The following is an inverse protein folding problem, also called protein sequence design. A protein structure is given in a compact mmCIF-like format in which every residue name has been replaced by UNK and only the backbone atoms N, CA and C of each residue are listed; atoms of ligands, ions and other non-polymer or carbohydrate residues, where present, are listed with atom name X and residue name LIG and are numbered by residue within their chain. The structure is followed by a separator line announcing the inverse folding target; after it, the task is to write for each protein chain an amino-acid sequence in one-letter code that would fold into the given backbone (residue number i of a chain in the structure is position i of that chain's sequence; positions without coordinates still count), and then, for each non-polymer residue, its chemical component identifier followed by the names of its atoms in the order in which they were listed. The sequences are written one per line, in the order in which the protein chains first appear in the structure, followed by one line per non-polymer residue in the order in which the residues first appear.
data_IF_648086027043
#
_entry.id   IF_648086027043
#
_cell.length_a   1.000
_cell.length_b   1.000
_cell.length_c   1.000
_cell.angle_alpha   90.00
_cell.angle_beta   90.00
_cell.angle_gamma   90.00
#
_symmetry.space_group_name_H-M   'P 1'
#
loop_
_entity.id
_entity.type
_entity.pdbx_description
1 polymer ?
#
# COMPACT_ATOMS: atom_id res chain seq x y z
N UNK A 1 18.09 17.04 -2.44
CA UNK A 1 17.28 16.66 -1.82
C UNK A 1 17.97 14.97 -0.85
N UNK A 2 19.46 15.11 -1.08
CA UNK A 2 20.16 13.80 -0.18
C UNK A 2 20.19 12.35 -0.51
N UNK A 3 19.01 12.34 -1.91
CA UNK A 3 19.78 10.94 -2.75
C UNK A 3 20.96 10.96 -3.46
N UNK A 4 21.76 10.10 -3.11
CA UNK A 4 22.76 9.86 -4.02
C UNK A 4 22.56 9.17 -5.08
N UNK A 5 21.53 7.90 -4.68
CA UNK A 5 21.93 6.84 -5.78
C UNK A 5 20.14 5.92 -5.52
N UNK A 6 19.67 6.27 -6.32
CA UNK A 6 18.39 5.20 -6.26
C UNK A 6 18.84 4.02 -6.90
N UNK A 7 18.53 3.05 -5.68
CA UNK A 7 19.17 1.25 -6.28
C UNK A 7 17.83 1.10 -6.70
N UNK A 8 18.09 0.83 -8.39
CA UNK A 8 16.91 -0.19 -8.94
C UNK A 8 17.51 -1.51 -8.90
N UNK A 9 16.98 -3.01 -8.66
CA UNK A 9 17.35 -3.82 -8.68
C UNK A 9 16.08 -4.81 -9.08
N UNK A 10 16.18 -5.64 -10.22
CA UNK A 10 15.20 -6.69 -9.88
C UNK A 10 15.93 -7.90 -9.45
N UNK A 11 14.62 -8.64 -8.57
CA UNK A 11 14.26 -9.45 -7.40
C UNK A 11 13.32 -10.65 -7.85
N UNK A 12 13.78 -11.92 -8.26
CA UNK A 12 13.05 -13.12 -7.78
C UNK A 12 13.22 -13.65 -6.89
N UNK A 13 11.87 -13.42 -6.11
CA UNK A 13 11.71 -14.61 -4.73
C UNK A 13 11.67 -15.90 -5.23
N UNK A 14 11.53 -16.71 -6.09
CA UNK A 14 11.94 -17.88 -6.02
C UNK A 14 13.44 -18.30 -6.12
N UNK A 15 14.27 -18.24 -7.00
CA UNK A 15 15.50 -17.82 -7.54
C UNK A 15 16.37 -17.22 -6.41
N UNK A 16 17.09 -17.69 -4.99
CA UNK A 16 18.15 -17.09 -3.92
C UNK A 16 19.46 -17.07 -4.55
N UNK A 17 20.54 -16.18 -4.62
CA UNK A 17 22.08 -16.67 -3.98
C UNK A 17 22.27 -16.42 -6.07
N UNK A 18 23.10 -17.33 -6.04
CA UNK A 18 23.60 -17.43 -7.68
C UNK A 18 23.03 -17.74 -8.67
N UNK A 19 21.83 -18.65 -8.58
CA UNK A 19 20.61 -18.37 -9.70
C UNK A 19 20.07 -17.14 -9.85
N UNK A 20 20.08 -16.39 -8.86
CA UNK A 20 19.51 -15.19 -8.78
C UNK A 20 19.67 -14.03 -9.60
N UNK A 21 20.96 -13.85 -10.09
CA UNK A 21 22.12 -13.34 -10.75
C UNK A 21 22.02 -13.80 -12.16
N UNK A 22 22.06 -15.22 -12.19
CA UNK A 22 21.26 -16.06 -13.51
C UNK A 22 20.41 -15.38 -14.01
N UNK A 23 19.51 -15.77 -13.57
CA UNK A 23 18.03 -15.29 -13.75
C UNK A 23 17.80 -13.88 -13.92
N UNK A 24 18.04 -13.26 -13.42
CA UNK A 24 17.93 -11.83 -13.73
C UNK A 24 18.31 -10.82 -15.29
N UNK A 25 19.14 -11.69 -15.13
CA UNK A 25 20.22 -12.17 -17.10
C UNK A 25 19.43 -12.56 -18.28
N UNK A 26 18.37 -13.49 -17.93
CA UNK A 26 17.86 -13.89 -18.93
C UNK A 26 16.09 -13.97 -18.99
N UNK A 27 15.59 -13.71 -17.67
CA UNK A 27 13.73 -13.44 -17.95
C UNK A 27 13.68 -12.18 -18.34
N UNK A 28 12.49 -11.95 -18.68
CA UNK A 28 11.57 -10.35 -19.90
C UNK A 28 11.94 -9.36 -18.81
N UNK A 29 12.49 -8.47 -19.39
CA UNK A 29 12.74 -6.95 -18.57
C UNK A 29 11.43 -6.44 -17.59
N UNK A 30 11.80 -6.08 -17.01
CA UNK A 30 10.71 -4.88 -16.40
C UNK A 30 10.26 -3.47 -17.09
N UNK A 31 9.90 -4.47 -18.10
CA UNK A 31 9.33 -2.95 -18.94
C UNK A 31 7.91 -2.85 -19.31
N UNK A 32 7.09 -2.74 -18.26
CA UNK A 32 5.35 -2.50 -18.06
C UNK A 32 5.30 -1.52 -19.68
N UNK A 33 4.20 -2.27 -20.69
CA UNK A 33 3.37 -0.88 -22.08
C UNK A 33 2.10 -1.05 -21.72
N UNK A 34 1.85 -0.02 -22.45
CA UNK A 34 0.58 0.11 -22.27
C UNK A 34 -0.70 -0.42 -22.50
N UNK A 35 -1.03 0.07 -21.07
CA UNK A 35 -2.05 -0.65 -20.39
C UNK A 35 -1.72 -2.18 -19.17
N UNK A 36 -0.52 -2.36 -19.29
CA UNK A 36 0.01 -3.01 -18.13
C UNK A 36 -0.30 -2.29 -16.79
N UNK A 37 -0.52 -2.90 -15.67
CA UNK A 37 -0.76 -2.65 -14.33
C UNK A 37 0.42 -2.54 -13.35
N UNK A 38 1.44 -1.38 -13.07
CA UNK A 38 1.86 -1.23 -12.09
C UNK A 38 1.50 -1.35 -10.38
N UNK A 39 1.70 -2.03 -9.64
CA UNK A 39 1.25 -2.45 -8.60
C UNK A 39 2.61 -1.97 -7.49
N UNK A 40 2.65 -1.14 -6.63
CA UNK A 40 3.33 -0.88 -5.54
C UNK A 40 2.89 -0.31 -4.21
N UNK A 41 3.67 -0.64 -3.28
CA UNK A 41 3.47 0.43 -1.79
C UNK A 41 3.56 1.36 -1.93
N UNK A 42 2.91 2.50 -0.91
CA UNK A 42 2.76 3.96 -1.27
C UNK A 42 3.05 4.19 0.26
N UNK A 43 3.95 5.53 -0.17
CA UNK A 43 4.76 5.68 1.69
C UNK A 43 4.99 7.43 1.31
N UNK A 44 5.22 7.76 0.03
CA UNK A 44 6.23 8.81 -0.09
C UNK A 44 5.67 10.21 -1.60
N UNK A 45 5.28 10.54 -1.33
CA UNK A 45 5.09 11.90 -2.79
C UNK A 45 6.64 11.16 -3.74
N UNK A 46 7.51 10.77 -3.21
CA UNK A 46 8.85 10.54 -3.76
C UNK A 46 8.67 9.19 -4.78
N UNK A 47 7.72 8.51 -4.33
CA UNK A 47 7.16 7.24 -5.00
C UNK A 47 6.53 7.62 -6.16
N UNK A 48 5.55 8.99 -6.51
CA UNK A 48 5.11 8.78 -7.57
C UNK A 48 6.14 9.63 -8.34
N UNK A 49 7.05 10.28 -8.19
CA UNK A 49 8.25 10.80 -8.92
C UNK A 49 9.32 10.08 -9.52
N UNK A 50 9.42 8.58 -8.51
CA UNK A 50 10.60 7.82 -9.21
C UNK A 50 9.72 7.23 -10.31
N UNK A 51 8.24 6.90 -10.06
CA UNK A 51 7.43 6.01 -10.91
C UNK A 51 7.06 6.47 -12.20
N UNK A 52 7.34 8.11 -12.16
CA UNK A 52 6.98 8.82 -13.04
C UNK A 52 7.89 8.87 -14.01
N UNK A 53 9.40 9.52 -13.25
CA UNK A 53 10.60 9.25 -14.49
C UNK A 53 11.07 8.02 -14.79
N UNK A 54 10.42 7.09 -14.04
CA UNK A 54 10.97 5.61 -14.83
C UNK A 54 9.83 4.82 -15.51
N UNK A 55 8.81 5.32 -15.63
CA UNK A 55 7.90 4.31 -16.41
C UNK A 55 7.02 5.34 -17.46
N UNK A 56 6.91 7.12 -16.65
CA UNK A 56 5.56 7.70 -17.06
C UNK A 56 4.15 7.13 -17.25
N UNK A 57 3.61 6.81 -15.94
CA UNK A 57 2.75 5.85 -15.79
C UNK A 57 1.31 7.27 -15.68
N UNK A 58 0.48 6.42 -16.02
CA UNK A 58 -1.36 7.32 -15.80
C UNK A 58 -1.16 7.20 -13.79
N UNK A 59 -1.52 7.95 -13.26
CA UNK A 59 -1.49 7.94 -12.15
C UNK A 59 -3.10 8.13 -11.56
N UNK A 60 -3.58 6.76 -10.65
CA UNK A 60 -4.46 6.90 -10.18
C UNK A 60 -4.83 7.24 -8.75
N UNK A 61 -6.36 8.12 -8.52
CA UNK A 61 -6.57 8.15 -6.99
C UNK A 61 -7.48 7.23 -6.87
N UNK A 62 -7.61 6.43 -5.63
CA UNK A 62 -9.31 5.74 -5.01
C UNK A 62 -10.50 6.45 -4.85
N UNK A 63 -11.62 6.24 -5.15
CA UNK A 63 -12.64 6.88 -4.71
C UNK A 63 -13.42 5.87 -3.78
N UNK A 64 -14.05 6.03 -2.93
CA UNK A 64 -14.46 5.88 -1.53
C UNK A 64 -15.59 6.05 -1.61
N UNK A 65 -16.51 5.56 -1.06
CA UNK A 65 -18.03 5.52 -0.41
C UNK A 65 -17.83 6.28 0.86
N UNK A 66 -18.65 7.59 1.18
CA UNK A 66 -19.01 8.25 2.44
C UNK A 66 -19.03 7.34 3.82
N UNK A 67 -18.35 7.88 5.22
CA UNK A 67 -18.31 6.81 6.51
C UNK A 67 -20.08 6.97 6.68
N UNK A 68 -20.63 6.24 6.65
CA UNK A 68 -21.90 6.21 7.17
C UNK A 68 -21.59 6.15 9.47
N UNK A 69 -20.53 6.28 9.57
CA UNK A 69 -20.59 6.11 10.53
C UNK A 69 -21.27 7.42 11.28
N UNK A 70 -21.97 7.58 12.20
CA UNK A 70 -22.09 8.32 12.98
C UNK A 70 -21.32 8.05 14.63
N UNK A 71 -20.14 8.79 14.90
CA UNK A 71 -19.52 8.40 16.05
C UNK A 71 -20.86 8.11 17.47
N UNK A 72 -20.45 6.79 17.52
CA UNK A 72 -21.26 6.30 18.43
C UNK A 72 -20.17 6.84 19.60
N UNK A 73 -21.17 7.91 20.79
CA UNK A 73 -20.25 8.12 21.85
C UNK A 73 -19.82 6.53 22.64
N UNK A 74 -18.84 6.74 22.65
CA UNK A 74 -18.17 5.33 23.64
C UNK A 74 -18.45 5.54 24.80
N UNK A 75 -19.25 5.24 25.75
CA UNK A 75 -20.00 5.07 27.12
C UNK A 75 -18.42 4.83 27.83
N UNK A 76 -17.92 5.58 28.63
CA UNK A 76 -16.65 5.62 29.37
C UNK A 76 -17.26 4.16 30.81
N UNK A 77 -16.89 2.88 30.59
CA UNK A 77 -17.11 2.40 31.41
C UNK A 77 -15.12 2.28 32.25
N UNK A 78 -15.47 3.17 33.07
CA UNK A 78 -14.37 3.13 34.21
C UNK A 78 -13.12 2.00 34.71
N UNK A 79 -12.48 1.30 33.91
CA UNK A 79 -11.43 0.28 34.65
C UNK A 79 -10.94 1.23 35.70
N UNK A 80 -10.95 0.68 36.99
CA UNK A 80 -10.09 0.80 38.43
C UNK A 80 -8.45 0.32 38.06
N UNK A 81 -7.64 0.95 38.39
CA UNK A 81 -6.35 1.06 38.27
C UNK A 81 -5.84 -0.17 39.39
N UNK A 82 -4.85 -1.27 38.90
CA UNK A 82 -4.41 -1.76 40.07
C UNK A 82 -2.89 -1.33 40.01
N UNK A 83 -2.38 -1.68 41.15
CA UNK A 83 -1.20 -1.05 41.56
C UNK A 83 0.36 -1.50 40.87
N UNK A 84 1.55 -1.21 40.12
CA UNK A 84 2.43 -1.44 39.97
C UNK A 84 3.21 -2.07 40.27
N UNK A 85 3.71 -3.35 39.37
CA UNK A 85 5.33 -4.27 40.00
C UNK A 85 5.91 -3.95 39.11
N UNK A 86 6.98 -3.27 39.84
CA UNK A 86 8.23 -3.09 39.42
C UNK A 86 9.00 -4.64 38.71
N UNK A 87 9.20 -4.80 37.67
CA UNK A 87 10.72 -5.52 37.32
C UNK A 87 11.01 -5.02 35.53
N UNK A 88 12.38 -5.09 35.94
CA UNK A 88 13.29 -4.59 34.95
C UNK A 88 13.26 -4.86 33.56
N UNK A 89 13.42 -4.67 32.01
CA UNK A 89 14.23 -5.05 31.11
C UNK A 89 14.08 -6.11 30.38
N UNK A 90 13.65 -5.92 29.24
CA UNK A 90 13.08 -6.65 27.75
C UNK A 90 12.22 -6.35 26.89
N UNK A 91 12.35 -5.77 26.16
CA UNK A 91 11.54 -5.48 24.65
C UNK A 91 10.17 -6.82 24.57
N UNK A 92 9.17 -5.94 24.46
CA UNK A 92 7.62 -5.89 24.13
C UNK A 92 6.56 -5.51 24.92
N UNK A 93 6.24 -4.65 24.52
CA UNK A 93 5.09 -3.38 25.26
C UNK A 93 4.02 -3.09 24.10
N UNK A 94 4.33 -3.63 22.50
CA UNK A 94 3.48 -2.81 21.91
C UNK A 94 2.22 -3.80 21.09
N UNK A 95 2.84 -5.28 21.60
CA UNK A 95 1.76 -6.28 20.68
C UNK A 95 0.39 -7.43 21.20
N UNK A 96 -0.03 -6.68 22.69
CA UNK A 96 -1.25 -7.34 22.97
C UNK A 96 -2.22 -6.68 23.41
N UNK A 97 -2.48 -5.20 23.25
CA UNK A 97 -3.40 -4.60 23.41
C UNK A 97 -4.49 -4.08 22.10
N UNK A 98 -3.11 -4.13 20.94
CA UNK A 98 -4.31 -4.39 19.99
C UNK A 98 -4.55 -5.89 19.35
N UNK A 99 -4.62 -6.93 19.92
CA UNK A 99 -4.82 -8.10 19.60
C UNK A 99 -6.44 -8.55 20.14
N UNK A 100 -6.57 -8.08 21.46
CA UNK A 100 -8.50 -7.68 22.20
C UNK A 100 -9.08 -7.29 20.86
N UNK A 101 -8.67 -5.70 20.20
CA UNK A 101 -9.76 -5.21 19.42
C UNK A 101 -9.98 -5.69 17.74
N UNK A 102 -9.39 -6.58 17.98
CA UNK A 102 -9.66 -7.63 16.46
C UNK A 102 -11.00 -8.32 16.21
N UNK A 103 -11.33 -8.64 17.69
CA UNK A 103 -12.82 -9.05 17.65
C UNK A 103 -13.50 -8.07 18.07
N UNK A 104 -13.85 -7.62 16.31
CA UNK A 104 -15.33 -6.30 16.17
C UNK A 104 -15.94 -7.34 15.19
N UNK A 105 -17.30 -7.12 15.71
CA UNK A 105 -18.46 -8.30 14.89
C UNK A 105 -18.03 -8.74 13.26
N UNK A 106 -18.40 -9.94 13.34
CA UNK A 106 -18.69 -10.04 11.39
C UNK A 106 -19.01 -9.31 10.50
N UNK A 107 -19.89 -8.77 11.20
CA UNK A 107 -20.48 -7.55 10.59
C UNK A 107 -20.23 -6.43 10.15
N UNK A 108 -19.53 -5.23 10.63
CA UNK A 108 -18.68 -4.80 10.56
C UNK A 108 -17.46 -4.73 9.57
N UNK A 109 -16.85 -5.65 9.33
CA UNK A 109 -15.71 -6.11 8.35
C UNK A 109 -16.30 -6.16 6.62
N UNK A 110 -17.32 -6.85 6.98
CA UNK A 110 -18.09 -6.57 5.52
C UNK A 110 -18.79 -5.38 4.85
N UNK A 111 -19.28 -4.43 6.03
CA UNK A 111 -19.23 -3.04 6.01
C UNK A 111 -18.01 -2.47 4.95
N UNK A 112 -16.99 -2.32 5.81
CA UNK A 112 -15.36 -1.97 5.39
C UNK A 112 -15.16 -1.95 3.86
N UNK A 113 -15.25 -3.03 3.65
CA UNK A 113 -14.39 -3.78 2.15
C UNK A 113 -15.68 -3.06 1.09
N UNK A 114 -16.89 -2.54 1.36
CA UNK A 114 -18.08 -2.14 0.35
C UNK A 114 -17.69 -0.63 0.10
N UNK A 115 -16.63 0.41 0.88
CA UNK A 115 -16.38 1.77 0.29
C UNK A 115 -15.36 1.86 -0.38
N UNK A 116 -14.95 0.98 -0.93
CA UNK A 116 -14.23 1.51 -2.10
C UNK A 116 -15.07 1.14 -3.60
N UNK A 117 -15.22 2.12 -4.62
CA UNK A 117 -16.02 2.27 -5.80
C UNK A 117 -15.34 2.20 -6.54
N UNK A 118 -13.83 2.39 -7.29
CA UNK A 118 -12.76 2.91 -8.11
C UNK A 118 -12.13 3.37 -7.89
N UNK A 119 -11.40 4.26 -9.47
CA UNK A 119 -10.44 4.57 -9.80
C UNK A 119 -10.54 6.41 -10.48
N UNK A 120 -10.08 7.20 -10.10
CA UNK A 120 -9.82 8.36 -10.91
C UNK A 120 -8.89 8.66 -11.43
N UNK A 121 -8.36 8.56 -12.75
CA UNK A 121 -6.56 9.31 -13.33
C UNK A 121 -6.83 10.86 -13.11
N UNK A 122 -5.35 10.94 -12.58
CA UNK A 122 -5.12 12.32 -11.76
C UNK A 122 -3.64 12.61 -12.61
N UNK A 123 -3.71 13.95 -12.61
CA UNK A 123 -2.39 14.44 -13.23
C UNK A 123 -1.02 13.92 -12.16
N UNK A 124 -0.04 14.14 -12.56
CA UNK A 124 1.32 14.11 -11.93
C UNK A 124 1.33 14.58 -10.58
N UNK A 125 0.86 15.99 -10.89
CA UNK A 125 0.90 17.07 -9.53
C UNK A 125 -0.55 16.74 -9.00
N UNK A 126 -1.48 16.26 -9.05
CA UNK A 126 -2.57 16.14 -8.37
C UNK A 126 -2.02 14.60 -7.42
N UNK A 127 -1.41 14.03 -8.22
CA UNK A 127 -0.85 12.55 -7.58
C UNK A 127 0.24 12.47 -6.24
N UNK A 128 0.85 13.88 -6.52
CA UNK A 128 2.35 14.35 -5.72
C UNK A 128 1.27 14.80 -4.84
N UNK A 129 0.30 16.06 -4.97
CA UNK A 129 -0.46 16.68 -3.38
C UNK A 129 -1.37 16.12 -2.89
N UNK A 130 -1.55 14.29 -3.27
CA UNK A 130 -2.32 13.18 -2.52
C UNK A 130 -1.47 12.71 -1.83
N UNK A 131 -0.60 12.81 -1.76
CA UNK A 131 0.36 11.75 -0.27
C UNK A 131 0.13 12.30 0.47
N UNK A 132 0.07 11.17 1.63
CA UNK A 132 -0.60 11.40 2.80
C UNK A 132 -1.50 11.62 3.16
N UNK A 133 -2.65 12.07 2.40
CA UNK A 133 -4.31 12.61 2.13
C UNK A 133 -4.97 10.62 2.64
N UNK A 134 -6.20 11.10 2.81
CA UNK A 134 -7.41 9.81 2.71
C UNK A 134 -7.56 9.73 0.91
N UNK A 135 -8.24 8.68 1.07
CA UNK A 135 -9.19 8.56 -0.25
C UNK A 135 -10.22 9.70 -0.78
N UNK A 136 -10.41 9.83 -2.56
CA UNK A 136 -11.48 10.70 -2.59
C UNK A 136 -12.85 10.43 -2.17
N UNK A 137 -13.76 11.30 -1.30
CA UNK A 137 -15.00 10.76 -0.95
C UNK A 137 -15.79 11.27 -2.15
N UNK A 138 -16.39 10.54 -2.50
CA UNK A 138 -17.68 10.38 -3.77
C UNK A 138 -18.53 11.08 -3.08
N UNK A 139 -19.21 12.43 -4.08
CA UNK A 139 -19.40 13.50 -4.20
C UNK A 139 -19.05 14.76 -3.64
N UNK A 140 -17.92 14.64 -3.10
CA UNK A 140 -17.32 15.79 -1.72
C UNK A 140 -16.40 16.43 -2.81
N UNK A 141 -15.40 15.42 -3.31
CA UNK A 141 -14.05 15.44 -3.89
C UNK A 141 -14.04 14.72 -5.02
N UNK A 142 -14.31 13.61 -5.41
CA UNK A 142 -14.63 13.10 -6.72
C UNK A 142 -15.11 13.15 -7.81
N UNK A 143 -14.85 13.25 -8.41
CA UNK A 143 -15.48 13.41 -9.86
C UNK A 143 -15.74 12.00 -10.34
N UNK A 144 -16.10 12.10 -11.78
CA UNK A 144 -16.09 10.40 -12.12
C UNK A 144 -15.42 9.40 -12.15
N UNK A 145 -15.53 8.40 -11.55
CA UNK A 145 -14.59 7.07 -11.16
C UNK A 145 -14.63 5.64 -11.92
N UNK A 146 -14.03 5.32 -12.22
CA UNK A 146 -14.16 4.27 -13.23
C UNK A 146 -13.24 2.70 -13.09
N UNK A 147 -13.36 1.46 -12.82
CA UNK A 147 -13.02 0.63 -12.82
C UNK A 147 -11.46 0.43 -13.11
N UNK A 148 -10.49 -0.40 -12.73
CA UNK A 148 -9.34 -0.55 -13.34
C UNK A 148 -9.12 -0.85 -14.23
N UNK A 149 -10.01 -2.14 -14.58
CA UNK A 149 -9.67 -3.31 -15.86
C UNK A 149 -10.17 -1.51 -17.30
N UNK A 150 -11.10 -1.49 -17.06
CA UNK A 150 -11.64 -0.07 -17.86
C UNK A 150 -10.68 1.04 -18.25
N UNK A 151 -10.10 1.40 -17.20
CA UNK A 151 -8.88 2.24 -17.31
C UNK A 151 -7.55 1.76 -17.91
N UNK A 152 -7.15 0.75 -17.47
CA UNK A 152 -6.09 -0.24 -17.99
C UNK A 152 -6.04 -0.15 -19.72
N UNK A 153 -7.66 -1.01 -20.11
CA UNK A 153 -7.69 -0.97 -21.34
C UNK A 153 -7.44 0.40 -22.15
N UNK A 154 -7.68 1.85 -21.39
CA UNK A 154 -8.61 2.76 -22.12
C UNK A 154 -6.92 3.28 -22.66
N UNK A 155 -6.30 3.22 -21.50
CA UNK A 155 -4.93 3.59 -21.05
C UNK A 155 -3.81 3.51 -22.06
N UNK A 156 -3.08 5.41 -22.53
CA UNK A 156 -2.26 5.34 -23.42
C UNK A 156 -1.08 4.78 -22.95
N UNK A 157 -0.45 4.31 -21.91
CA UNK A 157 0.26 3.73 -21.48
C UNK A 157 0.31 2.86 -20.19
N UNK A 158 1.28 2.95 -19.41
CA UNK A 158 1.07 1.97 -17.95
C UNK A 158 -0.13 2.45 -16.81
N UNK A 159 -0.26 1.97 -15.92
CA UNK A 159 -1.37 2.15 -14.67
C UNK A 159 -0.68 2.37 -14.08
N UNK A 160 -0.61 3.34 -12.88
CA UNK A 160 -0.08 3.38 -11.30
C UNK A 160 -0.93 2.70 -10.59
N UNK A 161 -1.07 2.01 -9.69
CA UNK A 161 -1.61 1.95 -8.55
C UNK A 161 -1.02 1.35 -7.70
N UNK A 162 -1.73 2.03 -6.20
CA UNK A 162 -1.24 1.92 -4.99
C UNK A 162 -2.50 0.83 -4.26
N UNK A 163 -2.21 -0.21 -4.30
CA UNK A 163 -2.98 -0.72 -3.34
C UNK A 163 -4.03 -0.57 -2.04
N UNK A 164 -2.87 0.45 -0.98
CA UNK A 164 -2.42 0.16 0.08
C UNK A 164 -4.19 1.48 -0.01
N UNK A 165 -4.56 2.45 -1.06
CA UNK A 165 -5.21 3.63 -1.09
C UNK A 165 -4.49 4.65 -0.18
N UNK A 166 -3.75 4.70 0.46
CA UNK A 166 -3.27 5.94 1.44
C UNK A 166 -1.50 5.32 1.80
N UNK A 167 -0.87 6.70 1.89
CA UNK A 167 0.18 6.74 2.40
C UNK A 167 0.76 5.49 3.86
N UNK A 168 1.58 4.47 3.37
CA UNK A 168 2.44 4.38 4.65
C UNK A 168 3.41 5.05 5.18
N UNK A 169 4.11 4.29 6.49
CA UNK A 169 5.32 4.51 7.39
C UNK A 169 6.27 3.98 6.26
N UNK A 170 6.42 3.33 5.25
CA UNK A 170 7.62 2.09 4.82
C UNK A 170 8.02 0.74 5.53
N UNK A 171 7.49 0.97 7.14
CA UNK A 171 7.90 -0.51 8.36
C UNK A 171 7.11 -1.27 7.88
N UNK A 172 6.02 -0.87 8.26
CA UNK A 172 4.20 -1.89 8.22
C UNK A 172 3.80 -1.73 6.39
N UNK A 173 3.49 -2.65 5.92
CA UNK A 173 2.66 -3.00 4.85
C UNK A 173 0.81 -2.57 5.09
N UNK A 174 0.55 -1.38 5.01
CA UNK A 174 -0.88 -1.76 5.08
C UNK A 174 -1.72 -2.84 4.35
N UNK A 175 -2.61 -3.52 4.91
CA UNK A 175 -3.82 -4.33 4.20
C UNK A 175 -4.17 -3.52 2.89
N UNK A 176 -4.23 -4.58 2.06
CA UNK A 176 -4.66 -4.10 0.24
C UNK A 176 -6.46 -3.97 0.43
N UNK A 177 -6.52 -2.55 -0.06
CA UNK A 177 -8.02 -2.91 -0.37
C UNK A 177 -8.32 -3.91 -1.54
N UNK A 178 -9.33 -4.66 -2.01
CA UNK A 178 -9.94 -5.39 -2.78
C UNK A 178 -10.40 -4.21 -3.96
N UNK A 179 -8.74 -4.22 -4.84
CA UNK A 179 -9.15 -3.27 -6.12
C UNK A 179 -9.16 -3.49 -7.09
N UNK A 180 -9.32 -5.10 -7.17
CA UNK A 180 -9.62 -5.83 -8.51
C UNK A 180 -10.95 -5.78 -8.71
N UNK A 181 -10.87 -6.06 -9.91
CA UNK A 181 -12.50 -6.61 -10.50
C UNK A 181 -12.47 -7.91 -10.37
N UNK A 182 -13.96 -7.78 -10.21
CA UNK A 182 -14.30 -9.58 -9.64
C UNK A 182 -13.91 -10.38 -10.58
N UNK A 183 -14.48 -10.39 -11.92
CA UNK A 183 -13.46 -10.90 -12.83
C UNK A 183 -12.51 -11.71 -12.42
N UNK A 184 -11.13 -10.93 -12.31
CA UNK A 184 -9.99 -11.04 -12.14
C UNK A 184 -9.72 -11.79 -10.87
N UNK A 185 -10.46 -11.54 -9.58
CA UNK A 185 -10.65 -11.91 -7.79
C UNK A 185 -11.29 -13.80 -8.45
N UNK A 186 -11.89 -13.65 -8.82
CA UNK A 186 -12.45 -14.75 -9.27
C UNK A 186 -12.36 -15.96 -9.94
N UNK A 187 -11.33 -15.48 -11.08
CA UNK A 187 -10.61 -15.99 -11.85
C UNK A 187 -9.25 -16.55 -11.10
N UNK A 188 -8.25 -15.52 -9.96
CA UNK A 188 -7.84 -15.87 -9.37
C UNK A 188 -8.32 -17.36 -8.53
N UNK A 189 -9.20 -17.11 -7.83
CA UNK A 189 -9.46 -18.03 -6.57
C UNK A 189 -9.77 -19.75 -7.00
N UNK A 190 -9.79 -19.79 -8.45
CA UNK A 190 -10.15 -20.92 -9.07
C UNK A 190 -8.93 -21.83 -9.83
N UNK A 191 -8.22 -20.78 -10.43
CA UNK A 191 -6.96 -20.77 -10.72
C UNK A 191 -5.16 -21.26 -10.15
N UNK A 192 -5.57 -20.06 -9.15
CA UNK A 192 -4.00 -19.81 -8.64
C UNK A 192 -3.17 -18.70 -9.48
N UNK A 193 -3.90 -18.39 -10.39
CA UNK A 193 -3.04 -17.88 -11.53
C UNK A 193 -3.42 -16.71 -12.46
N UNK A 194 -3.42 -15.39 -12.70
CA UNK A 194 -4.25 -14.24 -13.49
C UNK A 194 -3.75 -14.56 -15.06
N UNK A 195 -4.08 -16.12 -15.40
CA UNK A 195 -3.94 -16.11 -16.81
C UNK A 195 -5.11 -15.61 -17.73
N UNK A 196 -4.51 -14.54 -18.10
CA UNK A 196 -5.44 -13.79 -18.64
C UNK A 196 -5.14 -13.78 -20.10
N UNK A 197 -6.45 -14.49 -21.24
CA UNK A 197 -5.59 -14.79 -22.44
C UNK A 197 -4.81 -13.18 -22.93
N UNK A 198 -4.62 -13.57 -24.48
CA UNK A 198 -3.78 -12.77 -25.14
C UNK A 198 -4.14 -11.15 -25.44
N UNK A 199 -3.69 -10.07 -24.67
CA UNK A 199 -4.02 -8.77 -25.04
C UNK A 199 -4.83 -8.41 -24.17
N UNK A 200 -4.54 -9.01 -22.40
CA UNK A 200 -5.22 -7.95 -21.46
C UNK A 200 -3.98 -7.79 -20.65
N UNK A 201 -4.19 -6.58 -19.82
CA UNK A 201 -3.23 -6.40 -19.00
C UNK A 201 -2.49 -7.27 -17.93
N UNK A 202 -0.99 -7.18 -18.38
CA UNK A 202 0.12 -7.84 -17.21
C UNK A 202 -0.07 -6.82 -16.21
N UNK A 203 0.33 -7.63 -14.79
CA UNK A 203 0.64 -7.62 -13.32
C UNK A 203 2.19 -7.21 -13.43
N UNK A 204 2.44 -6.00 -13.26
CA UNK A 204 3.95 -5.57 -12.92
C UNK A 204 3.88 -5.37 -11.39
N UNK A 205 5.29 -5.79 -10.57
CA UNK A 205 4.95 -5.67 -8.81
C UNK A 205 6.22 -4.83 -8.95
N UNK A 206 6.07 -4.15 -8.20
CA UNK A 206 7.13 -3.43 -7.42
C UNK A 206 7.42 -2.90 -6.22
N UNK A 207 8.47 -2.85 -5.23
CA UNK A 207 8.44 -2.24 -4.26
C UNK A 207 9.40 -1.09 -3.77
N UNK A 208 8.94 0.30 -2.97
CA UNK A 208 9.75 1.08 -2.86
C UNK A 208 10.34 0.90 -1.56
N UNK A 209 11.40 0.82 -1.23
CA UNK A 209 12.15 1.05 0.34
C UNK A 209 12.74 2.29 0.76
N UNK A 210 12.36 2.75 1.75
CA UNK A 210 12.66 4.21 2.04
C UNK A 210 13.93 3.50 3.23
N UNK A 211 14.61 4.05 3.43
CA UNK A 211 15.44 4.16 4.59
C UNK A 211 14.81 4.71 5.95
N UNK A 212 15.55 4.31 7.47
CA UNK A 212 15.13 4.17 8.48
C UNK A 212 15.31 6.07 8.91
N UNK A 213 14.69 6.71 9.43
CA UNK A 213 14.93 8.04 9.57
C UNK A 213 16.25 7.82 10.88
N UNK A 214 16.95 8.26 10.57
CA UNK A 214 18.00 8.65 11.78
C UNK A 214 18.08 10.00 12.47
N UNK A 215 18.56 10.22 13.61
CA UNK A 215 19.02 11.67 14.35
C UNK A 215 19.31 13.40 13.16
N UNK A 216 20.05 12.73 12.57
CA UNK A 216 20.32 13.33 11.40
C UNK A 216 20.15 13.82 9.61
N UNK A 217 19.11 12.69 9.72
CA UNK A 217 18.56 12.07 8.41
C UNK A 217 16.99 12.17 8.71
N UNK A 218 16.05 13.55 8.20
CA UNK A 218 14.91 13.68 8.17
C UNK A 218 14.08 12.31 7.32
N UNK A 219 12.98 11.78 7.92
CA UNK A 219 12.38 10.67 7.20
C UNK A 219 11.72 10.93 5.61
N UNK A 220 12.32 10.07 4.60
CA UNK A 220 11.66 10.20 3.28
C UNK A 220 9.98 9.68 3.02
N UNK A 221 9.49 9.25 4.12
CA UNK A 221 8.03 8.78 3.87
C UNK A 221 7.43 10.08 4.77
N UNK A 222 6.39 10.03 4.05
CA UNK A 222 5.17 11.09 4.03
C UNK A 222 3.59 10.45 4.45
N UNK A 223 3.59 10.03 5.63
CA UNK A 223 2.34 9.21 5.88
C UNK A 223 1.00 10.30 6.20
N UNK A 224 1.85 11.25 7.25
CA UNK A 224 0.38 12.55 7.41
C UNK A 224 1.10 13.42 6.64
N UNK A 225 -0.42 13.66 6.56
CA UNK A 225 -0.30 15.19 5.03
C UNK A 225 0.02 16.64 6.09
N UNK A 226 0.33 17.83 5.34
CA UNK A 226 0.62 18.73 5.96
C UNK A 226 0.19 20.33 5.02
N UNK A 227 -0.13 21.29 6.06
CA UNK A 227 -1.25 22.40 5.14
C UNK A 227 -0.40 22.38 3.52
N UNK A 228 0.93 22.70 3.54
CA UNK A 228 1.42 23.18 2.09
C UNK A 228 2.09 21.47 1.85
N UNK A 229 1.67 20.71 1.75
CA UNK A 229 1.83 19.35 1.05
C UNK A 229 2.01 19.65 -0.32
N UNK A 230 2.88 18.79 -0.86
CA UNK A 230 4.36 18.07 -0.70
C UNK A 230 5.66 19.53 0.04
N UNK A 231 5.14 20.38 -0.39
CA UNK A 231 6.20 21.37 -0.41
C UNK A 231 7.48 21.61 1.03
N UNK A 232 6.33 21.98 1.85
CA UNK A 232 7.25 21.70 3.11
C UNK A 232 8.29 20.31 3.64
N UNK A 233 7.55 19.50 3.25
CA UNK A 233 8.26 18.42 3.60
C UNK A 233 9.38 18.18 2.23
N UNK A 234 9.20 18.39 0.96
CA UNK A 234 10.42 19.05 0.28
C UNK A 234 11.48 19.70 1.17
N UNK A 235 10.86 21.05 1.35
CA UNK A 235 11.75 21.74 1.72
C UNK A 235 12.86 20.84 3.30
N UNK A 236 11.90 20.45 4.07
CA UNK A 236 12.70 19.47 5.24
C UNK A 236 13.69 18.63 4.63
N UNK A 237 13.18 18.29 3.40
CA UNK A 237 13.97 17.17 2.92
C UNK A 237 15.60 17.91 2.38
N UNK A 238 15.07 19.11 1.95
CA UNK A 238 16.50 19.65 1.22
C UNK A 238 17.03 20.53 2.34
N UNK A 239 16.83 20.92 3.04
CA UNK A 239 17.50 21.68 4.17
C UNK A 239 18.36 20.99 5.05
N UNK A 240 17.88 19.18 4.92
CA UNK A 240 18.61 18.48 5.65
C UNK A 240 20.13 18.06 4.60
N UNK A 241 20.69 18.31 6.05
CA UNK A 241 22.18 18.48 5.73
C UNK A 241 22.82 16.80 5.38
N UNK A 242 22.03 15.60 5.46
CA UNK A 242 22.05 14.49 4.90
C UNK A 242 22.56 14.32 3.59
N UNK A 243 23.58 13.74 3.25
CA UNK A 243 23.98 13.48 2.18
C UNK A 243 23.46 11.99 1.30
N UNK A 244 23.47 11.08 2.36
CA UNK A 244 23.64 9.39 2.38
C UNK A 244 21.97 8.80 2.45
N UNK A 245 20.69 9.66 1.97
CA UNK A 245 19.45 8.81 2.09
C UNK A 245 19.52 7.61 0.80
N UNK A 246 19.31 6.82 1.45
CA UNK A 246 19.10 5.30 0.44
C UNK A 246 17.79 4.92 0.61
N UNK A 247 17.41 5.16 -0.80
CA UNK A 247 16.28 4.33 -1.48
C UNK A 247 16.43 3.59 -2.30
N UNK A 248 15.61 2.15 -2.12
CA UNK A 248 15.81 1.25 -3.03
C UNK A 248 14.53 0.96 -3.61
N UNK A 249 14.47 0.95 -4.77
CA UNK A 249 13.73 0.24 -5.83
C UNK A 249 14.12 -0.56 -6.46
N UNK A 250 12.57 -1.91 -6.01
CA UNK A 250 12.84 -3.58 -6.32
C UNK A 250 11.86 -3.78 -6.52
N UNK A 251 11.91 -4.35 -8.25
CA UNK A 251 11.21 -4.84 -8.95
C UNK A 251 10.99 -6.06 -9.26
N UNK A 252 10.21 -6.89 -9.05
CA UNK A 252 9.69 -8.45 -9.24
C UNK A 252 9.99 -8.50 -10.40
N UNK A 253 10.98 -10.32 -10.43
CA UNK A 253 11.13 -10.67 -12.18
C UNK A 253 9.18 -10.98 -12.30
N UNK A 254 9.14 -10.41 -13.66
CA UNK A 254 8.25 -10.64 -14.69
C UNK A 254 7.26 -12.05 -14.46
N UNK A 255 8.27 -12.97 -14.60
CA UNK A 255 7.95 -14.92 -14.53
C UNK A 255 7.35 -14.67 -13.54
N UNK A 256 7.35 -14.21 -11.81
CA UNK A 256 6.67 -14.70 -10.61
C UNK A 256 5.56 -13.56 -10.59
N UNK A 257 5.18 -13.28 -11.48
CA UNK A 257 3.81 -11.86 -11.32
C UNK A 257 2.72 -12.80 -11.21
N UNK A 258 1.53 -12.62 -10.68
CA UNK A 258 0.08 -13.49 -11.02
C UNK A 258 -0.08 -13.43 -12.19
N UNK A 259 0.17 -12.65 -13.29
CA UNK A 259 -0.17 -12.53 -14.86
C UNK A 259 0.81 -14.04 -15.28
N UNK A 260 1.39 -14.36 -14.89
CA UNK A 260 2.81 -14.66 -15.37
C UNK A 260 2.21 -16.41 -15.73
N UNK A 261 2.57 -17.30 -16.88
CA UNK A 261 2.47 -18.19 -16.98
C UNK A 261 3.16 -19.38 -16.23
N UNK A 262 4.40 -18.75 -15.86
CA UNK A 262 5.51 -19.66 -14.51
C UNK A 262 4.72 -19.18 -13.26
N UNK A 263 3.72 -18.27 -13.46
CA UNK A 263 3.00 -18.46 -11.68
C UNK A 263 2.29 -19.32 -10.81
N UNK A 264 2.63 -19.82 -9.81
CA UNK A 264 2.64 -20.79 -8.79
C UNK A 264 2.36 -20.23 -7.55
N UNK A 265 0.85 -20.19 -7.49
CA UNK A 265 0.50 -19.81 -6.17
C UNK A 265 0.68 -20.61 -5.14
N UNK A 266 1.03 -19.76 -3.39
CA UNK A 266 1.37 -20.53 -2.55
C UNK A 266 -0.02 -21.16 -2.01
N UNK A 267 0.39 -22.50 -2.14
CA UNK A 267 -0.89 -23.49 -1.54
C UNK A 267 -1.67 -22.47 -0.03
N UNK A 268 -1.21 -22.21 0.39
CA UNK A 268 -1.10 -21.09 1.62
C UNK A 268 -2.21 -20.48 1.64
N UNK A 269 -2.42 -19.93 0.56
CA UNK A 269 -3.06 -18.77 0.23
C UNK A 269 -4.35 -19.14 -0.25
N UNK A 270 -4.81 -20.74 -1.16
CA UNK A 270 -5.85 -21.31 -1.00
C UNK A 270 -6.19 -21.72 0.54
N UNK A 271 -5.81 -22.21 1.14
CA UNK A 271 -6.26 -22.95 2.37
C UNK A 271 -6.53 -21.75 3.72
N UNK A 272 -5.67 -20.66 3.66
CA UNK A 272 -6.57 -19.41 5.03
C UNK A 272 -7.53 -18.90 5.08
N UNK A 273 -8.29 -19.14 3.79
CA UNK A 273 -9.79 -18.88 3.57
C UNK A 273 -10.54 -19.97 4.34
N UNK A 274 -10.44 -20.90 4.77
CA UNK A 274 -11.67 -21.53 5.56
C UNK A 274 -11.41 -21.90 7.31
N UNK A 275 -9.78 -20.88 7.82
CA UNK A 275 -9.98 -20.79 9.02
C UNK A 275 -9.59 -19.99 9.82
N UNK A 276 -8.89 -18.89 9.17
CA UNK A 276 -8.32 -17.41 9.83
C UNK A 276 -9.40 -17.08 9.49
N UNK A 277 -10.46 -16.27 10.85
CA UNK A 277 -11.31 -15.50 11.23
C UNK A 277 -11.47 -14.12 10.21
N UNK A 278 -12.12 -14.20 8.89
CA UNK A 278 -12.10 -12.71 8.63
C UNK A 278 -12.78 -12.94 7.01
N UNK A 279 -13.92 -12.90 6.89
CA UNK A 279 -15.08 -13.17 5.61
C UNK A 279 -14.02 -12.43 4.25
N UNK A 280 -14.00 -13.29 3.39
CA UNK A 280 -14.22 -12.99 2.46
C UNK A 280 -13.19 -11.74 1.66
N UNK A 281 -11.88 -12.17 1.80
CA UNK A 281 -10.42 -11.75 1.51
C UNK A 281 -9.90 -11.70 0.09
N UNK A 282 -10.17 -10.72 -0.59
CA UNK A 282 -9.01 -10.69 -2.20
C UNK A 282 -8.27 -11.42 -1.83
N UNK A 283 -7.98 -12.85 -2.19
CA UNK A 283 -6.95 -13.70 -2.47
C UNK A 283 -5.76 -13.05 -3.79
N UNK A 284 -6.28 -12.77 -4.30
CA UNK A 284 -5.13 -11.85 -5.58
C UNK A 284 -4.52 -10.83 -5.02
N UNK A 285 -5.70 -9.90 -4.51
CA UNK A 285 -4.70 -8.88 -3.82
C UNK A 285 -3.98 -9.04 -2.11
N UNK A 286 -4.48 -10.33 -1.92
CA UNK A 286 -3.29 -11.04 -0.51
C UNK A 286 -2.57 -11.58 -1.39
N UNK A 287 -2.21 -12.39 -2.20
CA UNK A 287 -1.12 -12.34 -2.85
C UNK A 287 -0.14 -11.43 -3.40
N UNK A 288 -0.33 -10.46 -3.84
CA UNK A 288 0.27 -9.36 -4.29
C UNK A 288 0.87 -8.59 -2.97
N UNK A 289 -0.13 -8.50 -1.78
CA UNK A 289 0.54 -8.36 -0.45
C UNK A 289 1.77 -9.14 -0.64
N UNK A 290 1.70 -10.13 -0.25
CA UNK A 290 2.62 -11.09 -0.02
C UNK A 290 3.87 -10.99 -0.39
N UNK A 291 3.73 -10.61 -1.89
CA UNK A 291 4.94 -10.48 -2.99
C UNK A 291 5.63 -9.14 -2.49
N UNK A 292 4.68 -8.17 -2.73
CA UNK A 292 5.30 -6.73 -2.13
C UNK A 292 6.09 -6.46 -0.71
N UNK A 293 5.49 -7.35 0.43
CA UNK A 293 6.23 -7.52 1.14
C UNK A 293 7.34 -8.31 1.33
N UNK A 294 7.46 -9.16 0.51
CA UNK A 294 8.64 -9.96 0.48
C UNK A 294 9.46 -9.66 -0.34
N UNK A 295 9.25 -9.11 -0.83
CA UNK A 295 10.45 -7.93 -1.96
C UNK A 295 11.41 -6.77 -1.21
N UNK A 296 10.61 -6.09 -0.16
CA UNK A 296 10.99 -5.11 0.70
C UNK A 296 10.96 -5.51 2.08
N UNK A 297 10.81 -6.13 2.39
CA UNK A 297 10.49 -7.68 3.79
C UNK A 297 9.89 -6.13 4.57
N UNK A 298 8.73 -5.70 4.52
CA UNK A 298 7.97 -4.95 5.08
C UNK A 298 6.91 -6.00 6.23
N UNK A 299 6.95 -5.23 7.07
CA UNK A 299 5.78 -6.25 8.43
C UNK A 299 4.49 -6.23 7.74
N UNK A 300 3.89 -6.91 7.45
CA UNK A 300 1.87 -7.09 7.35
C UNK A 300 1.12 -6.47 9.01
N UNK A 301 0.63 -5.27 9.17
CA UNK A 301 -0.08 -5.32 9.98
C UNK A 301 -1.36 -5.41 10.03
N UNK A 302 -1.89 -5.77 9.11
CA UNK A 302 -3.34 -5.85 8.91
C UNK A 302 -4.36 -4.72 9.31
N UNK A 303 -3.86 -3.65 9.60
CA UNK A 303 -4.35 -1.90 9.43
C UNK A 303 -4.70 -1.73 7.77
N UNK A 304 -5.82 -1.60 7.76
CA UNK A 304 -6.07 -0.28 6.35
C UNK A 304 -6.28 0.79 6.04
N UNK A 305 -6.59 1.15 5.34
CA UNK A 305 -6.90 2.61 4.71
C UNK A 305 -7.42 3.49 5.99
N UNK A 306 -8.89 2.53 6.08
CA UNK A 306 -9.68 3.13 7.22
C UNK A 306 -9.53 3.20 8.63
N UNK A 307 -8.42 2.69 8.92
CA UNK A 307 -7.42 2.76 9.80
C UNK A 307 -6.99 4.06 10.35
N UNK A 308 -6.56 4.17 8.88
CA UNK A 308 -5.62 5.71 8.78
C UNK A 308 -6.36 6.61 8.54
N UNK A 309 -7.77 7.02 8.16
CA UNK A 309 -9.11 7.51 7.98
C UNK A 309 -9.37 8.00 9.54
N UNK A 310 -9.53 7.34 10.14
CA UNK A 310 -9.40 7.63 11.62
C UNK A 310 -8.78 7.99 12.38
N UNK A 311 -7.84 7.54 12.51
CA UNK A 311 -6.35 7.88 12.81
C UNK A 311 -6.05 9.84 12.50
N UNK A 312 -6.77 9.81 10.86
CA UNK A 312 -6.08 11.17 10.64
C UNK A 312 -7.03 12.21 11.27
N UNK A 313 -8.70 11.44 11.43
CA UNK A 313 -9.73 12.26 12.40
C UNK A 313 -8.72 12.60 13.51
N UNK A 314 -8.76 11.47 13.97
CA UNK A 314 -8.27 12.23 15.82
C UNK A 314 -6.92 13.02 15.90
N UNK A 315 -5.92 12.63 15.14
CA UNK A 315 -5.06 13.19 15.10
C UNK A 315 -5.41 14.64 14.55
N UNK A 316 -5.92 15.28 13.56
CA UNK A 316 -6.62 16.45 13.38
C UNK A 316 -7.33 17.16 14.51
N UNK A 317 -8.64 16.39 15.42
CA UNK A 317 -9.26 16.93 16.06
C UNK A 317 -8.19 17.10 17.44
N UNK A 318 -6.79 16.49 17.60
CA UNK A 318 -6.47 16.20 19.49
C UNK A 318 -5.63 17.81 19.55
N UNK A 319 -5.06 17.53 17.77
CA UNK A 319 -4.08 18.83 17.41
C UNK A 319 -4.56 20.60 17.76
N UNK A 320 -5.76 20.62 17.96
CA UNK A 320 -6.62 21.98 18.43
C UNK A 320 -6.76 21.70 19.81
N UNK A 321 -6.71 20.91 21.07
CA UNK A 321 -6.77 21.14 22.05
C UNK A 321 -5.61 21.51 22.88
N UNK A 322 -4.62 21.01 22.15
CA UNK A 322 -3.14 21.45 22.82
C UNK A 322 -2.26 22.72 22.78
N UNK A 323 -2.82 23.29 21.96
CA UNK A 323 -2.28 24.92 21.62
C UNK A 323 -3.53 25.86 22.08
N UNK A 324 -3.46 26.12 23.34
CA UNK A 324 -3.56 27.27 24.33
C UNK A 324 -2.99 27.65 25.39
#
# INVERSE_FOLDING_TARGET
MGFSLVKTETVSLKNRGRAAALSANRANPFEPKRGDIILSNFSSWLDVLITAVKFNPIFLLPVVSPSSATPAASSSSQAKPSPARRRNAGASVVTETNAKQAQASPAADQTREKRFLGFREVSLWQALASAGKTPLIHGKDAGSYRDLATIAKEAAGPVMVFPELVTSNNRGLLRMASIFPPSWRDLYKVTGALRIGRGQSELYIMSIKHDAPTPVCSSSTLSIPTPLNPLLHIWSLCSSLSFAKGLQVRLLDPSESPTSGSYLADASVGTKGAGSSGGGEDALAEAVGGLISSLSRLKRTGLGWEDKEIFLEMYNGSGGAGRK
#
